data_IF_097594920934
#
_entry.id   IF_097594920934
#
_cell.length_a   1.000
_cell.length_b   1.000
_cell.length_c   1.000
_cell.angle_alpha   90.00
_cell.angle_beta   90.00
_cell.angle_gamma   90.00
#
_symmetry.space_group_name_H-M   'P 1'
#
loop_
_entity.id
_entity.type
_entity.pdbx_description
1 polymer ?
#
# COMPACT_ATOMS: atom_id res chain seq x y z
N UNK A 1 20.46 -32.37 -15.81
CA UNK A 1 18.55 -32.85 -16.05
C UNK A 1 18.30 -31.32 -16.62
N UNK A 2 17.57 -31.56 -17.83
CA UNK A 2 17.36 -30.47 -18.81
C UNK A 2 15.83 -30.18 -18.68
N UNK A 3 15.17 -29.17 -18.71
CA UNK A 3 13.73 -28.83 -18.59
C UNK A 3 13.14 -29.79 -19.60
N UNK A 4 14.04 -29.27 -20.84
CA UNK A 4 13.26 -29.94 -22.35
C UNK A 4 13.00 -31.51 -22.05
N UNK A 5 14.03 -32.32 -21.79
CA UNK A 5 14.35 -33.87 -21.48
C UNK A 5 13.06 -34.27 -20.46
N UNK A 6 12.62 -33.44 -19.43
CA UNK A 6 11.33 -33.93 -18.83
C UNK A 6 10.32 -33.38 -19.28
N UNK A 7 9.83 -32.41 -19.91
CA UNK A 7 8.94 -32.53 -20.99
C UNK A 7 8.33 -33.29 -21.67
N UNK A 8 9.47 -33.90 -22.75
CA UNK A 8 9.85 -35.24 -23.39
C UNK A 8 9.50 -35.99 -22.96
N UNK A 9 10.30 -36.55 -22.00
CA UNK A 9 9.58 -38.05 -20.93
C UNK A 9 8.18 -37.75 -20.50
N UNK A 10 7.44 -36.61 -20.21
CA UNK A 10 6.35 -36.27 -19.59
C UNK A 10 5.52 -36.80 -20.76
N UNK A 11 5.96 -36.18 -21.98
CA UNK A 11 4.62 -36.07 -23.01
C UNK A 11 4.57 -38.12 -23.70
N UNK A 12 5.92 -38.29 -23.94
CA UNK A 12 5.80 -39.51 -24.21
C UNK A 12 5.37 -40.55 -23.24
N UNK A 13 5.30 -40.10 -21.54
CA UNK A 13 4.91 -41.34 -20.93
C UNK A 13 2.88 -40.55 -20.82
N UNK A 14 2.57 -40.13 -21.15
CA UNK A 14 1.28 -39.68 -21.34
C UNK A 14 0.73 -40.75 -22.74
N UNK A 15 1.33 -40.21 -23.61
CA UNK A 15 1.04 -41.04 -24.53
C UNK A 15 1.08 -42.56 -25.24
N UNK A 16 2.47 -42.74 -24.60
CA UNK A 16 2.54 -44.31 -24.26
C UNK A 16 3.11 -44.34 -25.93
N UNK A 17 3.20 -43.70 -26.76
CA UNK A 17 3.68 -43.67 -28.32
C UNK A 17 4.88 -42.92 -28.38
N UNK A 18 5.53 -43.20 -28.82
CA UNK A 18 7.00 -42.01 -29.56
C UNK A 18 6.90 -41.49 -30.48
N UNK A 19 6.32 -41.80 -31.73
CA UNK A 19 5.89 -41.03 -32.66
C UNK A 19 5.19 -39.89 -32.86
N UNK A 20 4.27 -40.40 -31.81
CA UNK A 20 2.83 -39.04 -31.89
C UNK A 20 3.48 -38.57 -30.98
N UNK A 21 4.53 -38.99 -29.68
CA UNK A 21 4.67 -38.06 -28.87
C UNK A 21 5.88 -36.73 -29.43
N UNK A 22 6.70 -37.41 -30.17
CA UNK A 22 7.47 -36.50 -31.82
C UNK A 22 6.85 -35.80 -31.98
N UNK A 23 5.99 -35.92 -33.01
CA UNK A 23 4.64 -34.96 -33.83
C UNK A 23 4.44 -33.90 -32.38
N UNK A 24 3.56 -34.32 -31.58
CA UNK A 24 3.13 -33.48 -30.71
C UNK A 24 3.90 -32.18 -30.35
N UNK A 25 5.29 -32.64 -29.72
CA UNK A 25 5.81 -31.37 -29.50
C UNK A 25 7.55 -31.23 -30.57
N UNK A 26 6.89 -31.57 -31.91
CA UNK A 26 7.60 -31.06 -33.44
C UNK A 26 9.18 -31.35 -33.14
N UNK A 27 9.40 -32.44 -32.89
CA UNK A 27 10.69 -32.66 -33.25
C UNK A 27 10.82 -34.08 -33.82
N UNK A 28 12.02 -34.91 -34.55
CA UNK A 28 12.49 -35.76 -34.91
C UNK A 28 12.40 -37.29 -34.10
N UNK A 29 11.38 -38.33 -34.17
CA UNK A 29 11.02 -39.50 -33.16
C UNK A 29 12.45 -39.89 -33.19
N UNK A 30 13.76 -40.28 -33.27
CA UNK A 30 14.83 -40.48 -33.17
C UNK A 30 16.20 -39.73 -32.00
N UNK A 31 15.46 -38.32 -32.04
CA UNK A 31 16.02 -37.34 -31.60
C UNK A 31 15.15 -37.33 -30.17
N UNK A 32 13.93 -37.65 -30.16
CA UNK A 32 13.10 -37.78 -28.92
C UNK A 32 13.50 -38.96 -28.07
N UNK A 33 13.72 -40.24 -29.00
CA UNK A 33 14.48 -41.59 -28.44
C UNK A 33 15.54 -41.02 -27.46
N UNK A 34 16.78 -40.40 -28.24
CA UNK A 34 18.32 -40.20 -27.60
C UNK A 34 17.67 -39.37 -26.46
N UNK A 35 17.04 -38.13 -26.92
CA UNK A 35 16.88 -37.70 -25.34
C UNK A 35 16.24 -38.21 -24.32
N UNK A 36 15.15 -39.28 -24.53
CA UNK A 36 14.60 -40.00 -23.43
C UNK A 36 15.83 -41.44 -23.01
N UNK A 37 16.81 -41.63 -23.35
CA UNK A 37 17.74 -42.59 -23.37
C UNK A 37 19.00 -41.58 -22.25
N UNK A 38 18.99 -40.44 -22.90
CA UNK A 38 20.10 -39.56 -22.38
C UNK A 38 19.54 -39.22 -20.23
N UNK A 39 18.31 -38.67 -20.45
CA UNK A 39 17.70 -38.23 -19.19
C UNK A 39 17.90 -40.34 -18.45
N UNK A 40 17.31 -41.22 -18.67
CA UNK A 40 17.73 -42.88 -18.06
C UNK A 40 18.98 -42.66 -17.85
N UNK A 41 19.99 -42.38 -18.27
CA UNK A 41 21.58 -42.36 -17.93
C UNK A 41 21.80 -41.36 -16.98
N UNK A 42 21.59 -39.82 -17.20
CA UNK A 42 21.85 -39.05 -16.33
C UNK A 42 20.53 -39.16 -14.74
N UNK A 43 19.47 -39.87 -15.02
CA UNK A 43 19.01 -40.63 -13.76
C UNK A 43 19.50 -42.13 -13.12
N UNK A 44 20.19 -42.84 -13.59
CA UNK A 44 20.49 -44.26 -13.73
C UNK A 44 19.74 -44.91 -13.22
N UNK A 45 18.29 -44.70 -14.20
CA UNK A 45 16.89 -45.54 -13.96
C UNK A 45 16.46 -45.67 -15.13
N UNK A 46 15.71 -47.33 -15.89
CA UNK A 46 15.03 -46.93 -16.73
C UNK A 46 13.92 -46.26 -16.47
N UNK A 47 13.41 -45.62 -17.35
CA UNK A 47 12.11 -45.04 -17.07
C UNK A 47 11.02 -45.48 -18.30
N UNK A 48 11.30 -46.48 -18.86
CA UNK A 48 10.34 -47.39 -20.14
C UNK A 48 10.98 -48.68 -20.45
N UNK A 49 9.84 -49.27 -20.57
CA UNK A 49 10.38 -50.60 -21.42
C UNK A 49 9.57 -50.89 -22.25
N UNK A 50 9.89 -52.04 -23.02
CA UNK A 50 8.91 -52.51 -24.33
C UNK A 50 7.93 -53.69 -24.14
N UNK A 51 6.86 -53.68 -24.30
CA UNK A 51 5.89 -54.33 -24.41
C UNK A 51 5.31 -54.78 -25.76
N UNK A 52 5.93 -55.79 -26.76
CA UNK A 52 5.24 -55.95 -28.04
C UNK A 52 5.86 -54.68 -28.73
N UNK A 53 4.70 -53.92 -29.68
CA UNK A 53 5.07 -52.68 -30.04
C UNK A 53 4.91 -51.50 -29.58
N UNK A 54 4.33 -51.77 -28.17
CA UNK A 54 4.50 -50.39 -27.30
C UNK A 54 5.69 -50.36 -26.40
N UNK A 55 5.29 -49.29 -26.23
CA UNK A 55 6.05 -48.97 -24.84
C UNK A 55 5.27 -48.43 -23.38
N UNK A 56 5.93 -48.98 -22.20
CA UNK A 56 5.57 -48.75 -21.08
C UNK A 56 6.27 -48.32 -19.87
N UNK A 57 5.50 -47.29 -19.10
CA UNK A 57 6.80 -46.77 -18.05
C UNK A 57 6.76 -48.14 -17.04
N UNK A 58 8.01 -48.05 -17.14
CA UNK A 58 8.86 -48.61 -15.35
C UNK A 58 8.28 -47.84 -14.07
N UNK A 59 8.09 -48.97 -13.11
CA UNK A 59 8.06 -48.15 -11.60
C UNK A 59 8.90 -47.07 -11.63
N UNK A 60 10.22 -46.76 -11.96
CA UNK A 60 10.89 -45.35 -11.97
C UNK A 60 10.13 -44.52 -12.96
N UNK A 61 9.49 -44.61 -14.03
CA UNK A 61 9.33 -43.87 -14.88
C UNK A 61 7.43 -43.48 -14.45
N UNK A 62 6.83 -44.65 -13.84
CA UNK A 62 5.73 -44.10 -13.05
C UNK A 62 6.25 -42.99 -11.97
N UNK A 63 6.75 -43.24 -11.20
CA UNK A 63 7.20 -42.12 -9.73
C UNK A 63 7.10 -41.18 -10.40
N UNK A 64 8.40 -40.98 -11.37
CA UNK A 64 8.90 -39.65 -12.25
C UNK A 64 8.14 -38.87 -12.45
N UNK A 65 6.79 -39.29 -13.97
CA UNK A 65 6.05 -39.21 -14.45
C UNK A 65 4.95 -38.53 -13.02
N UNK A 66 4.66 -38.95 -12.38
CA UNK A 66 3.45 -38.48 -10.55
C UNK A 66 4.22 -37.49 -9.94
N UNK A 67 5.69 -37.42 -9.72
CA UNK A 67 6.26 -35.58 -9.71
C UNK A 67 6.80 -34.66 -10.87
N UNK A 68 6.56 -35.05 -11.62
CA UNK A 68 6.60 -33.62 -12.74
C UNK A 68 5.17 -33.36 -13.09
N UNK A 69 4.12 -34.02 -12.90
CA UNK A 69 2.99 -33.58 -13.42
C UNK A 69 2.43 -32.50 -12.71
N UNK A 70 2.47 -32.04 -11.72
CA UNK A 70 2.33 -30.74 -10.56
C UNK A 70 3.29 -29.69 -11.30
N UNK A 71 4.41 -30.37 -11.28
CA UNK A 71 5.27 -29.15 -11.53
C UNK A 71 5.55 -28.31 -13.42
N UNK A 72 5.56 -29.46 -14.13
CA UNK A 72 4.79 -29.04 -15.43
C UNK A 72 3.55 -28.11 -15.23
N UNK A 73 2.43 -28.44 -14.95
CA UNK A 73 1.52 -27.84 -14.56
C UNK A 73 2.07 -26.42 -14.21
N UNK A 74 2.59 -26.25 -12.78
CA UNK A 74 2.61 -24.64 -12.39
C UNK A 74 3.59 -24.15 -13.01
N UNK A 75 4.51 -24.54 -13.98
CA UNK A 75 5.24 -24.10 -14.82
C UNK A 75 4.49 -23.54 -16.02
N UNK A 76 3.41 -24.26 -16.81
CA UNK A 76 2.67 -23.40 -17.76
C UNK A 76 1.46 -22.64 -17.24
N UNK A 77 1.19 -22.52 -15.78
CA UNK A 77 0.58 -22.01 -15.54
C UNK A 77 1.16 -20.09 -15.04
N UNK A 78 2.80 -19.90 -14.93
CA UNK A 78 3.46 -19.06 -14.99
C UNK A 78 2.72 -17.58 -15.76
N UNK A 79 2.67 -18.23 -17.48
CA UNK A 79 2.24 -16.87 -17.90
C UNK A 79 1.37 -16.28 -17.97
N UNK A 80 -0.04 -16.91 -17.49
CA UNK A 80 -1.04 -16.71 -17.18
C UNK A 80 -1.36 -15.86 -15.81
N UNK A 81 -0.52 -16.33 -14.73
CA UNK A 81 -0.58 -15.86 -13.54
C UNK A 81 0.32 -14.59 -13.55
N UNK A 82 0.90 -14.23 -14.57
CA UNK A 82 1.64 -12.84 -14.83
C UNK A 82 0.86 -12.28 -15.49
N UNK A 83 -0.27 -12.59 -16.60
CA UNK A 83 -1.01 -11.94 -17.11
C UNK A 83 -2.24 -11.24 -16.23
N UNK A 84 -2.69 -11.84 -15.26
CA UNK A 84 -3.13 -11.25 -14.38
C UNK A 84 -3.05 -10.22 -13.18
N UNK A 85 -2.00 -10.97 -12.65
CA UNK A 85 -1.05 -9.92 -12.21
C UNK A 85 -1.02 -8.44 -12.52
N UNK A 86 -0.65 -8.46 -14.16
CA UNK A 86 -0.31 -7.26 -15.04
C UNK A 86 -1.88 -6.91 -15.01
N UNK A 87 -2.74 -7.67 -14.98
CA UNK A 87 -4.20 -6.97 -15.30
C UNK A 87 -4.39 -5.97 -14.02
N UNK A 88 -4.50 -6.86 -12.91
CA UNK A 88 -4.60 -6.35 -11.69
C UNK A 88 -3.96 -5.29 -11.22
N UNK A 89 -2.62 -5.03 -12.06
CA UNK A 89 -1.76 -3.53 -11.53
C UNK A 89 -2.33 -2.37 -12.37
N UNK A 90 -2.86 -2.88 -13.54
CA UNK A 90 -2.95 -1.99 -14.12
C UNK A 90 -3.81 -0.61 -14.06
N UNK A 91 -4.95 -1.44 -12.74
CA UNK A 91 -6.04 -0.52 -11.98
C UNK A 91 -5.82 -0.29 -10.65
N UNK A 92 -4.58 -0.67 -10.05
CA UNK A 92 -4.10 -0.83 -9.06
C UNK A 92 -3.00 0.79 -8.31
N UNK A 93 -3.71 1.45 -7.27
CA UNK A 93 -3.47 1.89 -7.26
C UNK A 93 -3.04 2.34 -5.38
N UNK A 94 -1.49 2.30 -5.19
CA UNK A 94 -0.98 2.04 -4.10
C UNK A 94 -0.62 3.52 -3.40
N UNK A 95 -1.53 3.88 -2.23
CA UNK A 95 -1.41 5.06 -1.54
C UNK A 95 -0.61 4.75 -0.13
N UNK A 96 0.37 5.37 0.17
CA UNK A 96 1.08 5.43 1.54
C UNK A 96 0.68 6.72 2.36
N UNK A 97 0.07 6.33 3.11
CA UNK A 97 -1.17 7.58 3.46
C UNK A 97 -0.40 8.21 4.70
N UNK A 98 0.41 8.83 5.18
CA UNK A 98 1.16 9.67 6.46
C UNK A 98 0.41 10.71 7.07
N UNK A 99 -0.24 11.11 6.55
CA UNK A 99 -0.72 12.47 7.15
C UNK A 99 -2.50 12.14 6.04
N UNK A 100 -3.57 13.33 6.71
CA UNK A 100 -4.54 12.97 6.37
C UNK A 100 -5.48 11.59 6.35
N UNK A 101 -5.29 10.90 7.00
CA UNK A 101 -5.86 9.54 6.60
C UNK A 101 -7.25 10.05 6.37
N UNK A 102 -8.35 10.11 7.55
CA UNK A 102 -9.54 10.87 7.27
C UNK A 102 -9.83 10.96 5.54
N UNK A 103 -9.09 12.51 5.16
CA UNK A 103 -9.85 13.18 4.12
C UNK A 103 -9.71 12.32 2.59
N UNK A 104 -7.97 11.94 2.90
CA UNK A 104 -7.50 10.96 1.81
C UNK A 104 -8.69 9.63 1.66
N UNK A 105 -9.13 8.99 2.44
CA UNK A 105 -10.02 7.55 3.17
C UNK A 105 -11.25 8.60 2.07
N UNK A 106 -11.86 9.59 2.25
CA UNK A 106 -12.87 10.33 1.53
C UNK A 106 -12.90 10.35 0.56
N UNK A 107 -11.59 10.95 -0.03
CA UNK A 107 -11.54 10.87 -1.53
C UNK A 107 -11.09 9.78 -2.08
N UNK A 108 -10.66 8.72 -1.61
CA UNK A 108 -10.77 7.15 -2.10
C UNK A 108 -12.39 7.13 -2.46
N UNK A 109 -13.31 6.98 -0.97
CA UNK A 109 -14.46 6.55 -1.42
C UNK A 109 -15.28 6.90 -2.67
N UNK A 110 -14.90 8.75 -2.80
CA UNK A 110 -16.00 9.00 -3.61
C UNK A 110 -15.25 8.54 -4.86
N UNK A 111 -13.93 8.57 -5.35
CA UNK A 111 -13.48 8.36 -6.48
C UNK A 111 -14.03 6.76 -6.71
N UNK A 112 -13.72 5.69 -5.84
CA UNK A 112 -14.31 4.44 -6.29
C UNK A 112 -15.80 4.03 -6.47
N UNK A 113 -16.46 5.33 -6.25
CA UNK A 113 -18.16 5.24 -6.69
C UNK A 113 -18.46 5.54 -7.86
N UNK A 114 -17.51 5.99 -8.79
CA UNK A 114 -17.24 6.04 -10.07
C UNK A 114 -16.44 5.45 -10.86
N UNK A 115 -15.22 4.82 -10.04
CA UNK A 115 -14.51 4.14 -10.72
C UNK A 115 -14.48 2.73 -9.97
N UNK A 116 -15.60 1.87 -10.04
CA UNK A 116 -15.52 0.68 -9.22
C UNK A 116 -14.74 -0.47 -9.76
N UNK A 117 -13.94 -0.18 -10.63
CA UNK A 117 -13.00 -1.57 -11.00
C UNK A 117 -11.51 -0.70 -10.67
N UNK A 118 -11.37 0.30 -9.95
CA UNK A 118 -9.89 0.58 -9.47
C UNK A 118 -9.70 -0.10 -8.25
N UNK A 119 -8.88 -0.65 -8.00
CA UNK A 119 -8.44 -1.03 -6.70
C UNK A 119 -7.34 0.03 -5.65
N UNK A 120 -7.76 0.08 -4.76
CA UNK A 120 -7.14 1.09 -3.53
C UNK A 120 -6.41 0.14 -2.46
N UNK A 121 -4.97 0.01 -2.62
CA UNK A 121 -4.26 -0.44 -1.61
C UNK A 121 -3.75 1.27 -0.74
N UNK A 122 -4.28 1.34 0.43
CA UNK A 122 -3.53 2.08 1.46
C UNK A 122 -2.73 1.09 2.56
N UNK A 123 -1.98 2.33 2.67
CA UNK A 123 -0.33 1.42 3.49
C UNK A 123 -0.28 2.82 3.88
N UNK A 124 0.23 2.68 4.97
CA UNK A 124 0.79 3.41 6.55
C UNK A 124 2.13 3.18 6.63
N UNK A 125 3.32 3.47 5.89
CA UNK A 125 4.65 3.23 6.46
C UNK A 125 5.20 3.54 6.12
N UNK A 126 6.59 4.35 6.81
CA UNK A 126 7.40 5.58 6.38
C UNK A 126 8.60 5.10 5.22
N UNK A 127 8.40 3.88 5.39
CA UNK A 127 9.70 3.18 4.37
C UNK A 127 9.04 2.05 3.47
N UNK A 128 7.93 2.72 2.67
CA UNK A 128 7.28 1.78 1.50
C UNK A 128 8.01 2.05 0.21
N UNK A 129 8.53 1.46 -0.13
CA UNK A 129 9.39 1.78 -1.15
C UNK A 129 8.36 1.51 -2.58
N UNK A 130 7.24 1.08 -2.32
CA UNK A 130 6.19 0.49 -3.39
C UNK A 130 5.24 1.25 -3.67
N UNK A 131 5.54 2.39 -3.54
CA UNK A 131 3.92 3.11 -3.66
C UNK A 131 3.74 3.81 -4.60
N UNK A 132 2.54 4.57 -5.10
CA UNK A 132 2.73 5.45 -6.26
C UNK A 132 2.24 6.73 -6.19
N UNK A 133 1.52 7.06 -4.98
CA UNK A 133 1.15 8.19 -4.66
C UNK A 133 1.30 7.87 -2.77
N UNK A 134 2.15 9.29 -2.54
CA UNK A 134 1.90 9.76 -0.75
C UNK A 134 1.70 10.86 -0.35
N UNK A 135 0.81 10.67 1.30
CA UNK A 135 0.69 12.15 1.62
C UNK A 135 1.09 11.87 2.87
N UNK A 136 2.22 12.88 3.14
CA UNK A 136 2.91 13.37 4.33
C UNK A 136 3.02 14.84 4.60
N UNK A 137 3.15 15.14 5.45
CA UNK A 137 3.86 16.55 6.79
C UNK A 137 5.24 16.32 5.85
N UNK A 138 5.51 18.11 5.56
CA UNK A 138 6.76 18.23 4.94
C UNK A 138 7.82 17.95 5.32
N UNK A 139 8.01 17.60 6.63
CA UNK A 139 9.56 17.11 7.86
C UNK A 139 9.95 15.91 7.41
N UNK A 140 9.16 15.19 6.69
CA UNK A 140 9.34 13.56 6.47
C UNK A 140 10.45 13.79 5.54
N UNK A 141 12.25 13.30 6.32
CA UNK A 141 13.27 12.65 5.38
C UNK A 141 12.32 11.18 5.46
N UNK A 142 11.64 10.57 4.52
CA UNK A 142 11.37 9.63 4.11
C UNK A 142 12.37 8.86 3.02
N UNK A 143 12.97 8.28 4.06
CA UNK A 143 14.33 7.34 3.71
C UNK A 143 14.64 6.49 2.47
N UNK A 144 13.15 6.05 2.06
CA UNK A 144 13.18 4.77 1.03
C UNK A 144 12.41 5.01 0.35
N UNK A 145 11.55 5.96 -0.08
CA UNK A 145 10.36 6.41 -1.23
C UNK A 145 10.80 6.39 -2.55
N UNK A 146 10.39 6.06 -3.64
CA UNK A 146 10.36 5.90 -5.15
C UNK A 146 10.76 7.28 -5.81
N UNK A 147 11.54 7.45 -6.40
CA UNK A 147 11.69 9.09 -7.14
C UNK A 147 10.16 9.65 -7.41
N UNK A 148 10.21 11.36 -7.04
CA UNK A 148 9.05 11.60 -7.17
C UNK A 148 9.21 12.27 -8.57
N UNK A 149 7.88 12.02 -9.15
CA UNK A 149 7.34 12.67 -10.63
C UNK A 149 7.25 14.44 -10.13
N UNK A 150 6.22 14.26 -9.05
CA UNK A 150 5.33 15.73 -9.56
C UNK A 150 4.81 15.32 -7.40
N UNK A 151 5.16 16.87 -7.32
CA UNK A 151 4.66 17.34 -5.27
C UNK A 151 3.45 18.43 -5.46
N UNK A 152 2.55 18.29 -5.10
CA UNK A 152 1.84 19.37 -4.96
C UNK A 152 1.47 19.39 -3.30
N UNK A 153 1.91 20.85 -2.86
CA UNK A 153 1.86 21.51 -1.64
C UNK A 153 0.90 22.34 -0.63
N UNK A 154 0.35 21.62 0.09
CA UNK A 154 -0.75 22.44 0.24
C UNK A 154 -0.72 23.18 2.05
N UNK A 155 -0.85 24.03 2.18
CA UNK A 155 -0.59 24.85 3.88
C UNK A 155 -1.98 24.54 4.58
N UNK A 156 -1.83 23.85 5.45
CA UNK A 156 -2.78 23.40 6.52
C UNK A 156 -2.92 24.42 8.11
N UNK A 157 -3.28 25.10 8.37
CA UNK A 157 -3.80 26.03 10.01
C UNK A 157 -3.83 24.89 10.97
N UNK A 158 -3.48 25.01 12.11
CA UNK A 158 -3.93 23.97 13.06
C UNK A 158 -4.20 24.89 14.28
N UNK A 159 -5.00 24.45 14.78
CA UNK A 159 -5.67 24.96 15.81
C UNK A 159 -5.80 24.26 17.27
N UNK A 160 -5.98 24.95 18.34
CA UNK A 160 -6.30 24.57 19.15
C UNK A 160 -7.65 23.94 19.62
N UNK A 161 -7.68 22.49 19.81
CA UNK A 161 -8.96 21.67 20.10
C UNK A 161 -9.56 21.86 21.52
N UNK A 162 -10.34 22.31 22.16
CA UNK A 162 -10.71 22.65 23.72
C UNK A 162 -11.82 21.55 24.09
N UNK A 163 -12.17 21.57 25.31
CA UNK A 163 -13.59 20.82 25.77
C UNK A 163 -14.31 22.30 25.34
N UNK A 164 -15.63 22.03 24.77
CA UNK A 164 -16.98 23.03 24.62
C UNK A 164 -17.10 23.55 25.83
N UNK A 165 -17.15 22.57 27.26
CA UNK A 165 -17.75 23.19 28.59
C UNK A 165 -16.56 24.05 29.33
N UNK A 166 -15.63 23.91 28.73
CA UNK A 166 -13.88 24.51 29.36
C UNK A 166 -14.50 26.06 29.39
N UNK A 167 -13.37 26.81 30.14
CA UNK A 167 -13.15 28.29 30.26
C UNK A 167 -12.79 28.87 29.19
N UNK A 168 -12.52 28.15 28.01
CA UNK A 168 -11.71 28.56 27.24
C UNK A 168 -12.59 28.52 25.90
N UNK A 169 -13.93 27.72 25.74
CA UNK A 169 -14.24 27.63 24.77
C UNK A 169 -15.38 28.93 24.42
N UNK A 170 -15.28 29.82 24.80
CA UNK A 170 -16.02 31.04 24.66
C UNK A 170 -15.35 32.39 24.15
N UNK A 171 -13.64 31.69 24.18
CA UNK A 171 -12.79 32.79 23.34
C UNK A 171 -12.59 32.46 22.34
N UNK A 172 -12.38 33.62 21.43
CA UNK A 172 -12.20 33.97 20.14
C UNK A 172 -11.07 33.67 19.47
N UNK A 173 -10.06 33.09 20.37
CA UNK A 173 -8.92 32.61 20.40
C UNK A 173 -7.86 32.77 21.32
N UNK A 174 -6.77 31.91 21.36
CA UNK A 174 -5.98 31.61 21.90
C UNK A 174 -4.82 31.48 22.14
N UNK A 175 -3.64 31.85 23.40
CA UNK A 175 -2.22 31.81 22.91
C UNK A 175 -1.83 30.33 23.77
N UNK A 176 -0.84 29.73 23.18
CA UNK A 176 -0.47 28.56 23.64
C UNK A 176 0.17 28.52 25.26
N UNK A 177 0.41 29.69 25.55
CA UNK A 177 0.66 30.03 27.03
C UNK A 177 -0.36 29.89 27.99
N UNK A 178 -1.07 30.30 27.84
CA UNK A 178 -2.77 29.98 28.42
C UNK A 178 -2.91 28.86 28.86
N UNK A 179 -2.67 28.03 27.98
CA UNK A 179 -2.69 26.42 27.90
C UNK A 179 -1.93 25.07 28.62
N UNK A 180 -0.45 25.94 29.28
CA UNK A 180 0.64 25.31 29.27
C UNK A 180 0.71 24.38 30.27
N UNK A 181 -0.27 24.59 31.35
CA UNK A 181 -0.01 23.93 32.76
C UNK A 181 -1.71 22.76 32.68
N UNK A 182 -2.48 22.73 31.10
CA UNK A 182 -3.44 21.96 30.63
C UNK A 182 -2.59 20.26 30.16
N UNK A 183 -3.38 19.12 30.22
CA UNK A 183 -2.87 17.92 29.75
C UNK A 183 -3.18 17.75 28.19
N UNK A 184 -2.04 17.76 27.42
CA UNK A 184 -2.35 17.60 26.18
C UNK A 184 -3.04 16.12 25.76
N UNK A 185 -3.67 15.74 24.50
CA UNK A 185 -3.90 15.09 24.25
C UNK A 185 -3.04 14.20 22.15
N UNK A 186 -2.17 13.95 22.56
CA UNK A 186 -1.63 13.28 21.27
C UNK A 186 -2.19 12.50 20.37
N UNK A 187 -1.75 12.63 19.04
CA UNK A 187 -2.00 11.74 18.03
C UNK A 187 -0.65 10.72 17.35
N UNK A 188 -0.60 9.89 19.21
CA UNK A 188 0.79 8.67 18.99
C UNK A 188 0.92 7.84 17.22
N UNK A 189 -0.10 7.38 16.18
CA UNK A 189 -0.23 7.35 15.08
C UNK A 189 0.39 8.19 13.86
N UNK A 190 0.77 9.65 14.88
CA UNK A 190 1.42 10.47 13.48
C UNK A 190 2.82 10.95 14.36
N UNK A 191 3.39 10.62 14.06
CA UNK A 191 4.63 10.96 15.05
C UNK A 191 5.14 12.24 14.38
N UNK A 192 5.04 12.69 13.35
CA UNK A 192 5.45 14.15 12.28
C UNK A 192 4.95 15.29 12.98
N UNK A 193 3.35 15.02 12.97
CA UNK A 193 2.27 16.01 13.36
C UNK A 193 2.89 15.97 14.52
N UNK A 194 2.72 15.19 15.88
CA UNK A 194 3.14 15.21 16.64
C UNK A 194 4.44 16.44 17.41
N UNK A 195 5.48 16.26 16.76
CA UNK A 195 6.63 16.76 16.80
C UNK A 195 6.72 18.00 16.21
N UNK A 196 5.39 18.63 15.13
CA UNK A 196 5.08 19.48 14.87
C UNK A 196 4.79 20.79 15.53
N UNK A 197 3.78 19.77 16.40
CA UNK A 197 3.34 20.78 17.72
C UNK A 197 3.43 20.61 19.01
N UNK A 198 4.57 19.70 19.14
CA UNK A 198 5.55 20.28 20.19
C UNK A 198 6.59 21.39 20.26
N UNK A 199 7.10 21.13 19.07
CA UNK A 199 7.84 22.43 18.34
C UNK A 199 6.91 23.89 18.59
N UNK A 200 5.83 24.21 18.27
CA UNK A 200 4.70 24.67 18.54
C UNK A 200 4.76 25.51 20.40
N UNK A 201 5.10 24.36 20.96
CA UNK A 201 4.80 24.16 22.33
C UNK A 201 6.12 25.29 22.90
N UNK A 202 7.36 24.32 22.64
CA UNK A 202 8.74 24.58 22.99
C UNK A 202 9.29 26.24 22.15
N UNK A 203 8.32 26.44 21.21
CA UNK A 203 8.73 27.90 20.95
C UNK A 203 7.75 29.21 21.77
N UNK A 204 6.35 28.65 22.16
CA UNK A 204 6.00 29.24 23.09
C UNK A 204 6.52 29.33 24.76
N UNK A 205 7.66 28.83 24.74
CA UNK A 205 8.71 28.67 25.72
C UNK A 205 8.32 27.25 27.19
N UNK A 206 7.26 26.51 26.94
CA UNK A 206 6.96 24.97 27.38
C UNK A 206 7.03 23.69 26.73
N UNK A 207 7.33 22.77 27.12
CA UNK A 207 6.82 21.73 27.05
C UNK A 207 5.71 21.09 27.36
N UNK A 208 5.01 20.41 26.04
CA UNK A 208 3.42 19.76 26.92
C UNK A 208 3.50 18.65 27.58
N UNK A 209 2.46 18.80 28.67
CA UNK A 209 2.69 17.72 29.28
C UNK A 209 1.65 16.69 28.86
N UNK A 210 1.87 15.77 28.30
CA UNK A 210 1.44 14.65 27.60
C UNK A 210 0.54 13.53 28.54
N UNK A 211 -0.65 14.02 28.92
CA UNK A 211 -1.51 13.07 29.42
C UNK A 211 -2.37 12.11 28.82
N UNK A 212 -2.46 11.97 27.92
CA UNK A 212 -3.08 11.42 27.06
C UNK A 212 -2.45 10.94 25.21
N UNK A 213 -2.15 9.52 24.96
CA UNK A 213 -1.37 9.25 23.54
C UNK A 213 -2.23 8.26 22.95
N UNK A 214 -3.07 8.68 21.78
CA UNK A 214 -3.53 7.58 21.13
C UNK A 214 -3.12 7.43 19.45
N UNK A 215 -3.51 6.69 18.99
CA UNK A 215 -3.01 6.71 17.95
C UNK A 215 -4.46 6.50 16.75
N UNK A 216 -5.61 6.36 17.42
CA UNK A 216 -7.18 6.58 16.99
C UNK A 216 -7.80 8.18 17.06
N UNK A 217 -7.90 8.60 15.81
CA UNK A 217 -8.26 10.12 15.76
C UNK A 217 -9.74 10.10 16.85
N UNK A 218 -10.88 8.88 16.56
CA UNK A 218 -11.87 9.03 17.57
C UNK A 218 -11.45 9.18 18.74
N UNK A 219 -10.72 8.40 19.70
CA UNK A 219 -10.23 8.32 21.18
C UNK A 219 -9.63 10.20 21.25
N UNK A 220 -8.97 10.61 20.24
CA UNK A 220 -8.52 11.53 20.70
C UNK A 220 -9.86 12.43 20.55
N UNK A 221 -10.73 12.45 19.55
CA UNK A 221 -11.45 13.11 19.83
C UNK A 221 -12.72 13.11 21.16
N UNK A 222 -12.77 12.23 21.32
CA UNK A 222 -13.46 11.79 22.39
C UNK A 222 -12.90 12.16 23.81
N UNK A 223 -11.69 11.63 24.28
CA UNK A 223 -10.60 12.84 25.47
C UNK A 223 -10.92 13.79 25.26
N UNK A 224 -10.40 14.60 24.12
CA UNK A 224 -10.64 16.14 24.27
C UNK A 224 -11.85 16.20 24.49
N UNK A 225 -13.29 15.82 24.21
CA UNK A 225 -14.76 16.05 24.24
C UNK A 225 -15.06 15.85 25.78
N UNK A 226 -14.42 14.92 26.38
CA UNK A 226 -14.66 14.30 27.87
C UNK A 226 -14.09 15.05 28.94
N UNK A 227 -13.77 16.35 28.40
CA UNK A 227 -12.97 17.57 29.36
C UNK A 227 -11.50 16.71 30.09
N UNK A 228 -11.14 16.09 28.97
CA UNK A 228 -9.76 15.11 30.15
C UNK A 228 -8.45 15.85 29.39
N UNK A 229 -8.46 17.25 28.04
CA UNK A 229 -7.42 17.54 27.90
C UNK A 229 -7.69 18.36 27.17
N UNK A 230 -6.49 19.01 26.53
CA UNK A 230 -6.58 19.83 25.07
C UNK A 230 -5.72 19.33 23.87
N UNK A 231 -5.86 19.79 22.84
CA UNK A 231 -5.17 18.51 21.78
C UNK A 231 -4.60 20.17 20.19
N UNK A 232 -4.01 19.72 19.87
CA UNK A 232 -3.72 20.47 18.33
C UNK A 232 -4.91 19.53 17.13
N UNK A 233 -5.17 20.38 16.70
CA UNK A 233 -6.40 19.99 15.49
C UNK A 233 -6.38 20.44 13.88
N UNK A 234 -5.82 20.38 12.99
CA UNK A 234 -5.81 20.77 11.69
C UNK A 234 -6.75 21.20 11.07
N UNK A 235 -7.12 22.11 9.94
CA UNK A 235 -8.34 22.83 9.57
C UNK A 235 -8.85 21.59 9.08
N UNK A 236 -8.54 20.89 8.11
CA UNK A 236 -9.26 20.13 7.18
C UNK A 236 -9.11 19.04 6.66
N UNK A 237 -7.60 18.76 7.61
CA UNK A 237 -7.52 17.32 6.66
C UNK A 237 -7.98 16.11 8.11
N UNK A 238 -8.17 16.48 9.15
CA UNK A 238 -8.74 15.29 10.38
C UNK A 238 -10.56 14.96 10.13
N UNK A 239 -11.09 16.02 9.17
CA UNK A 239 -12.26 16.69 9.62
C UNK A 239 -12.36 17.13 10.23
N UNK A 240 -14.42 17.06 10.36
CA UNK A 240 -14.86 17.84 11.15
C UNK A 240 -14.76 17.24 13.06
N UNK A 241 -14.53 18.12 13.99
CA UNK A 241 -14.34 17.66 15.40
C UNK A 241 -15.86 17.37 15.89
N UNK A 242 -15.70 16.39 17.22
CA UNK A 242 -17.21 16.09 17.66
C UNK A 242 -18.24 17.71 18.25
N UNK A 243 -19.18 17.21 18.53
CA UNK A 243 -19.78 18.56 19.09
C UNK A 243 -19.95 19.09 20.19
N UNK A 244 -18.74 18.40 21.00
CA UNK A 244 -18.17 18.72 22.07
C UNK A 244 -16.99 19.47 22.60
N UNK A 245 -16.56 19.07 21.18
CA UNK A 245 -15.31 20.17 20.95
C UNK A 245 -15.32 21.28 20.56
N UNK A 246 -14.47 22.36 20.68
CA UNK A 246 -14.19 23.89 20.12
C UNK A 246 -12.65 23.85 19.65
N UNK A 247 -13.08 24.48 18.49
CA UNK A 247 -11.69 24.71 17.65
C UNK A 247 -11.10 26.16 17.93
N UNK A 248 -10.14 26.73 18.65
CA UNK A 248 -9.92 27.84 18.50
C UNK A 248 -8.50 27.80 17.93
N UNK A 249 -8.52 29.39 16.79
CA UNK A 249 -7.29 30.00 16.51
C UNK A 249 -5.83 30.51 17.48
N UNK A 250 -4.96 30.00 17.28
CA UNK A 250 -3.60 29.96 18.44
C UNK A 250 -3.53 31.49 17.46
N UNK A 251 -3.45 32.38 18.46
CA UNK A 251 -2.85 33.77 18.35
C UNK A 251 -1.72 34.05 18.41
N UNK A 252 -0.61 34.00 18.91
CA UNK A 252 0.42 34.28 19.80
C UNK A 252 1.47 33.84 18.56
N UNK A 253 1.42 32.78 17.32
CA UNK A 253 1.80 32.25 16.30
C UNK A 253 1.66 31.77 15.71
N UNK A 254 2.20 31.51 14.33
CA UNK A 254 1.35 31.09 12.99
C UNK A 254 1.70 29.38 12.99
N UNK A 255 0.92 28.59 13.75
CA UNK A 255 0.98 27.47 13.83
C UNK A 255 0.07 27.01 12.00
N UNK A 256 1.18 26.35 11.35
CA UNK A 256 0.83 26.04 10.28
C UNK A 256 1.44 24.08 10.03
N UNK A 257 1.12 23.83 9.08
CA UNK A 257 1.86 22.89 8.59
C UNK A 257 2.09 22.46 7.23
N UNK A 258 2.71 22.00 5.95
CA UNK A 258 2.53 21.71 4.76
C UNK A 258 2.34 20.27 4.81
N UNK A 259 1.11 19.83 3.62
CA UNK A 259 0.71 18.91 3.37
C UNK A 259 1.43 18.19 2.43
N UNK A 260 2.16 17.64 1.63
CA UNK A 260 2.42 16.72 0.42
C UNK A 260 1.75 15.89 -0.09
N UNK A 261 1.69 16.57 -1.24
CA UNK A 261 1.00 14.80 -2.38
C UNK A 261 2.31 14.44 -3.39
N UNK A 262 2.98 13.57 -3.15
CA UNK A 262 3.53 13.42 -4.02
C UNK A 262 3.03 12.47 -4.76
N UNK A 263 3.16 12.07 -6.43
CA UNK A 263 3.05 11.01 -7.18
C UNK A 263 4.58 10.66 -7.66
N UNK A 264 4.69 9.51 -7.18
CA UNK A 264 5.89 8.49 -7.83
C UNK A 264 6.25 7.96 -9.02
N UNK A 265 7.65 7.35 -9.18
CA UNK A 265 7.67 6.91 -10.34
C UNK A 265 7.50 5.35 -9.88
N UNK A 266 7.34 4.89 -10.97
CA UNK A 266 6.81 3.07 -11.02
C UNK A 266 7.06 2.55 -11.74
N UNK A 267 8.06 1.50 -12.03
CA UNK A 267 8.73 0.40 -12.90
C UNK A 267 7.39 -0.15 -13.79
N UNK A 268 6.12 -0.20 -13.10
CA UNK A 268 4.87 -0.49 -13.29
C UNK A 268 4.13 0.21 -13.05
N UNK A 269 3.78 1.70 -13.54
CA UNK A 269 2.64 1.99 -13.37
C UNK A 269 1.24 1.95 -13.86
N UNK A 270 0.47 1.97 -12.83
CA UNK A 270 -1.13 2.00 -13.18
C UNK A 270 -1.68 3.35 -13.96
N UNK A 271 -2.65 2.88 -14.98
CA UNK A 271 -3.00 3.41 -16.24
C UNK A 271 -4.00 4.63 -15.11
N UNK A 272 -4.17 4.62 -13.89
CA UNK A 272 -5.28 5.45 -13.57
C UNK A 272 -4.72 6.34 -12.45
N UNK A 273 -3.24 5.75 -12.14
CA UNK A 273 -2.65 6.47 -10.87
C UNK A 273 -2.67 8.34 -11.38
N UNK A 274 -1.91 8.53 -12.32
CA UNK A 274 -2.26 9.48 -12.59
C UNK A 274 -3.65 10.77 -12.54
N UNK A 275 -4.39 10.39 -13.02
CA UNK A 275 -5.83 10.68 -13.22
C UNK A 275 -6.49 10.62 -11.16
N UNK A 276 -6.54 10.03 -11.06
CA UNK A 276 -6.38 9.81 -9.31
C UNK A 276 -5.35 11.11 -8.61
N UNK A 277 -4.11 11.06 -8.76
CA UNK A 277 -3.69 11.70 -8.24
C UNK A 277 -4.24 13.23 -8.16
N UNK A 278 -4.67 13.35 -9.17
CA UNK A 278 -5.21 14.60 -10.01
C UNK A 278 -6.96 15.03 -9.01
N UNK A 279 -7.40 14.18 -9.06
CA UNK A 279 -8.55 13.86 -8.34
C UNK A 279 -8.07 13.97 -7.27
N UNK A 280 -7.56 13.97 -5.88
CA UNK A 280 -7.05 13.50 -4.94
C UNK A 280 -6.62 14.98 -4.36
N UNK A 281 -5.30 15.88 -5.20
CA UNK A 281 -5.02 17.12 -4.85
C UNK A 281 -6.31 18.11 -5.26
N UNK A 282 -7.07 18.05 -6.41
CA UNK A 282 -8.77 18.84 -6.54
C UNK A 282 -9.25 18.51 -5.21
N UNK A 283 -9.49 17.82 -4.71
CA UNK A 283 -10.72 16.90 -3.33
C UNK A 283 -9.71 17.41 -2.16
N UNK A 284 -8.80 17.80 -1.75
CA UNK A 284 -7.60 18.02 -0.74
C UNK A 284 -8.37 20.06 -0.55
N UNK A 285 -7.97 20.42 -1.78
CA UNK A 285 -7.95 21.52 -2.30
C UNK A 285 -9.32 22.37 -1.93
N UNK A 286 -10.06 21.49 -2.80
CA UNK A 286 -12.07 21.90 -2.34
C UNK A 286 -12.31 22.00 -0.84
N UNK A 287 -11.76 21.05 0.16
CA UNK A 287 -11.71 20.63 1.05
C UNK A 287 -11.39 22.10 2.44
N UNK A 288 -9.76 22.31 2.13
CA UNK A 288 -9.43 23.42 2.57
C UNK A 288 -10.06 24.73 2.18
N UNK A 289 -10.40 24.60 0.69
CA UNK A 289 -11.50 26.22 0.62
C UNK A 289 -12.87 26.25 1.34
N UNK A 290 -13.17 25.10 1.48
CA UNK A 290 -14.54 24.73 2.22
C UNK A 290 -14.80 24.68 3.95
N UNK A 291 -12.90 24.89 4.13
CA UNK A 291 -12.57 25.37 5.39
C UNK A 291 -12.76 26.35 6.47
N UNK A 292 -12.25 27.41 4.83
CA UNK A 292 -11.53 29.20 5.13
C UNK A 292 -13.33 29.92 4.95
N UNK A 293 -14.43 29.13 4.78
CA UNK A 293 -15.30 30.28 4.26
C UNK A 293 -16.25 29.56 5.54
#
# INVERSE_FOLDING_TARGET
MELAKLRYFYTVAKLRHVTRAAEEIHIAPPALTKAIKQLEEELDAPLFYKKGRNIRLTPFGVYLKNKLEPILTQLDNIPSELASLKAERRFTVKLNVLAASSTVTEAVIAYKKRHPEVIFQLLRNEAEPDCDISVATNTANVAVLPPILQTTELDEQIFLAVPKNSKYAEKNGITLAEVKDEGFVHMGGSRLFSAVCDNFCLEAGFKPHVSFESDSLLAVKNIIGANAGVGFWPEYSWGKVSADVALLPILDRDCRRTLTVNLHESPFPSEVTAEFYDYLVKFLQKRRRAARN
#
